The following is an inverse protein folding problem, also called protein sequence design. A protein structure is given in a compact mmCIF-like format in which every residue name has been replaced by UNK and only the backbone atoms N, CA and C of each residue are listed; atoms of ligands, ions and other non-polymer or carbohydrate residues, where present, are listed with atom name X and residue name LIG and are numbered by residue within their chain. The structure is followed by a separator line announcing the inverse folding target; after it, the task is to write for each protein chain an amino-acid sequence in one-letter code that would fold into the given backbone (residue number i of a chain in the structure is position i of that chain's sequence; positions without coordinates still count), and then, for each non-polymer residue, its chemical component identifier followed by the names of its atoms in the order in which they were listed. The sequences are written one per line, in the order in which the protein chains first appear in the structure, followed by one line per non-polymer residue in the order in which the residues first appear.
data_IF_623017852834
#
_entry.id   IF_623017852834
#
_cell.length_a   1.000
_cell.length_b   1.000
_cell.length_c   1.000
_cell.angle_alpha   90.00
_cell.angle_beta   90.00
_cell.angle_gamma   90.00
#
_symmetry.space_group_name_H-M   'P 1'
#
loop_
_entity.id
_entity.type
_entity.pdbx_description
1 polymer ?
#
# COMPACT_ATOMS: atom_id res chain seq x y z
N UNK A 1 -3.39 12.83 -4.78
CA UNK A 1 -2.58 12.28 -5.30
C UNK A 1 -1.38 12.62 -4.85
N UNK A 2 -1.05 11.53 -4.25
CA UNK A 2 0.21 11.36 -3.53
C UNK A 2 1.43 10.91 -4.90
N UNK A 3 2.34 11.68 -5.13
CA UNK A 3 3.41 11.69 -6.25
C UNK A 3 4.50 10.93 -5.18
N UNK A 4 4.66 9.78 -5.47
CA UNK A 4 5.88 9.08 -5.11
C UNK A 4 7.01 10.01 -5.70
N UNK A 5 7.56 10.91 -5.04
CA UNK A 5 8.78 11.63 -6.05
C UNK A 5 10.07 10.90 -5.43
N UNK A 6 10.52 10.19 -6.76
CA UNK A 6 11.72 9.43 -6.51
C UNK A 6 13.26 10.26 -6.11
N UNK A 7 13.69 10.13 -5.14
CA UNK A 7 14.85 10.68 -3.82
C UNK A 7 15.10 10.53 -2.70
N UNK A 8 14.18 10.54 -2.15
CA UNK A 8 14.00 10.73 -0.42
C UNK A 8 13.40 9.79 0.19
N UNK A 9 13.96 8.87 1.15
CA UNK A 9 13.24 8.14 1.49
C UNK A 9 12.58 8.61 2.78
N UNK A 10 11.30 8.95 2.49
CA UNK A 10 10.31 9.51 3.76
C UNK A 10 10.30 8.78 4.69
N UNK A 11 10.46 9.20 6.05
CA UNK A 11 9.79 8.31 7.04
C UNK A 11 8.35 8.94 7.65
N UNK A 12 8.03 8.20 7.36
CA UNK A 12 6.65 8.78 7.77
C UNK A 12 5.51 7.55 8.96
N UNK A 13 6.07 8.88 10.13
CA UNK A 13 5.20 8.09 11.20
C UNK A 13 3.64 7.90 10.90
N UNK A 14 3.26 6.53 11.05
CA UNK A 14 1.79 6.34 10.88
C UNK A 14 1.40 5.31 12.23
N UNK A 15 0.21 5.50 12.38
CA UNK A 15 -0.39 4.89 13.60
C UNK A 15 -0.10 3.03 13.32
N UNK A 16 -0.46 2.45 14.24
CA UNK A 16 -0.33 1.40 14.66
C UNK A 16 -1.54 0.85 13.90
N UNK A 17 -2.63 1.16 14.11
CA UNK A 17 -3.97 0.90 13.40
C UNK A 17 -3.85 0.91 11.91
N UNK A 18 -3.13 2.19 11.51
CA UNK A 18 -3.17 2.30 10.24
C UNK A 18 -2.31 1.35 9.29
N UNK A 19 -1.42 0.73 9.42
CA UNK A 19 -0.55 -0.22 9.50
C UNK A 19 -1.00 -1.49 9.18
N UNK A 20 -2.08 -1.90 10.68
CA UNK A 20 -2.81 -2.85 10.52
C UNK A 20 -3.93 -2.88 9.26
N UNK A 21 -4.68 -2.02 9.09
CA UNK A 21 -5.58 -1.89 7.55
C UNK A 21 -5.30 -1.51 6.46
N UNK A 22 -3.70 -1.21 6.40
CA UNK A 22 -3.50 -1.47 5.27
C UNK A 22 -2.77 -2.63 4.78
N UNK A 23 -2.26 -3.41 5.72
CA UNK A 23 -1.60 -5.34 6.01
C UNK A 23 -2.93 -5.91 5.31
N UNK A 24 -4.57 -5.62 5.52
CA UNK A 24 -5.79 -6.12 5.78
C UNK A 24 -6.22 -5.83 4.00
N UNK A 25 -6.40 -4.80 3.69
CA UNK A 25 -6.40 -4.67 2.47
C UNK A 25 -5.61 -4.65 1.64
N UNK A 26 -4.38 -4.80 1.64
CA UNK A 26 -3.03 -6.11 0.81
C UNK A 26 -3.87 -7.74 0.78
N UNK A 27 -4.04 -8.10 1.69
CA UNK A 27 -4.60 -9.68 2.40
C UNK A 27 -5.78 -9.65 1.36
N UNK A 28 -6.71 -8.74 1.36
CA UNK A 28 -7.81 -9.02 0.70
C UNK A 28 -7.92 -9.00 -0.99
N UNK A 29 -7.23 -7.97 -1.25
CA UNK A 29 -6.63 -7.65 -2.57
C UNK A 29 -6.03 -8.78 -3.22
N UNK A 30 -4.98 -9.18 -2.40
CA UNK A 30 -3.92 -11.00 -2.91
C UNK A 30 -4.80 -11.73 -2.68
N UNK A 31 -5.55 -12.08 -1.99
CA UNK A 31 -6.03 -13.15 -1.70
C UNK A 31 -6.38 -14.07 -2.94
N UNK A 32 -6.60 -13.84 -4.31
CA UNK A 32 -6.78 -14.52 -5.24
C UNK A 32 -6.01 -14.35 -6.26
N UNK A 33 -4.68 -13.81 -5.75
CA UNK A 33 -3.36 -13.74 -6.66
C UNK A 33 -2.78 -15.41 -6.20
N UNK A 34 -2.23 -15.71 -8.02
CA UNK A 34 -1.97 -17.20 -7.56
C UNK A 34 -0.20 -16.95 -8.31
N UNK A 35 0.42 -16.13 -8.12
CA UNK A 35 1.72 -15.58 -8.82
C UNK A 35 1.96 -14.36 -8.43
N UNK A 36 3.33 -14.00 -8.49
CA UNK A 36 4.24 -12.49 -8.02
C UNK A 36 3.43 -11.24 -9.17
N UNK A 37 3.81 -11.88 -9.92
CA UNK A 37 3.16 -10.66 -11.40
C UNK A 37 1.56 -10.64 -11.36
N UNK A 38 1.38 -11.81 -11.30
CA UNK A 38 -0.10 -11.44 -10.86
C UNK A 38 -0.90 -10.42 -9.42
N UNK A 39 -0.30 -10.52 -8.55
CA UNK A 39 -0.34 -9.95 -7.06
C UNK A 39 0.02 -8.03 -7.57
N UNK A 40 1.78 -8.56 -8.33
CA UNK A 40 1.60 -6.98 -9.08
C UNK A 40 1.14 -6.33 -9.20
N UNK A 41 0.47 -6.61 -11.01
CA UNK A 41 -0.66 -6.00 -11.05
C UNK A 41 -2.42 -5.92 -10.61
N UNK A 42 -2.50 -6.81 -9.51
CA UNK A 42 -3.39 -6.45 -8.52
C UNK A 42 -3.02 -5.34 -8.31
N UNK A 43 -2.55 -4.94 -7.17
CA UNK A 43 -1.39 -3.96 -6.80
C UNK A 43 -1.45 -2.89 -7.50
N UNK A 44 -1.33 -2.95 -8.51
CA UNK A 44 -1.17 -1.57 -9.28
C UNK A 44 -2.44 -0.60 -9.78
N UNK A 45 -3.38 -1.62 -9.94
CA UNK A 45 -4.68 -1.22 -10.10
C UNK A 45 -5.75 -0.72 -8.97
N UNK A 46 -5.11 -1.08 -7.96
CA UNK A 46 -5.42 -1.19 -6.66
C UNK A 46 -4.99 0.32 -5.60
N UNK A 47 -6.06 1.03 -5.25
CA UNK A 47 -5.59 2.43 -4.80
C UNK A 47 -5.57 2.35 -3.08
N UNK A 48 -3.71 2.39 -2.80
CA UNK A 48 -3.70 2.31 -1.27
C UNK A 48 -3.90 4.08 -0.75
N UNK A 49 -4.28 4.09 0.37
CA UNK A 49 -4.50 5.55 0.67
C UNK A 49 -3.36 5.30 1.99
N UNK A 50 -2.18 6.18 1.91
CA UNK A 50 -1.89 5.89 3.06
C UNK A 50 -1.89 7.46 3.87
N UNK A 51 -2.46 7.78 4.62
CA UNK A 51 -2.50 8.83 5.65
C UNK A 51 -1.43 9.23 6.01
N UNK A 52 -1.16 10.21 5.21
CA UNK A 52 -0.33 11.35 5.82
C UNK A 52 -0.53 12.18 7.08
N UNK A 53 -0.11 11.60 8.59
CA UNK A 53 -0.30 12.03 9.55
C UNK A 53 0.35 13.76 9.64
N UNK A 54 -0.63 14.63 9.55
CA UNK A 54 -0.35 16.07 9.46
C UNK A 54 0.27 16.47 10.61
#
# INVERSE_FOLDING_TARGET
MARIIEGERRIIKMSVDDIINIVREYQLITRNSCCYEHTRELLEKASFSVPEDV
#
